data_IF_571999915965
#
_entry.id   IF_571999915965
#
_cell.length_a   1.000
_cell.length_b   1.000
_cell.length_c   1.000
_cell.angle_alpha   90.00
_cell.angle_beta   90.00
_cell.angle_gamma   90.00
#
_symmetry.space_group_name_H-M   'P 1'
#
loop_
_entity.id
_entity.type
_entity.pdbx_description
1 polymer ?
#
# COMPACT_ATOMS: atom_id res chain seq x y z
N UNK A 1 -10.91 15.02 18.35
CA UNK A 1 -9.45 14.66 17.59
C UNK A 1 -9.74 14.22 16.30
N UNK A 2 -10.44 12.37 16.37
CA UNK A 2 -10.53 11.54 15.46
C UNK A 2 -10.84 11.99 14.16
N UNK A 3 -11.57 13.39 13.69
CA UNK A 3 -11.89 13.48 12.61
C UNK A 3 -10.68 14.29 12.05
N UNK A 4 -9.91 14.81 12.68
CA UNK A 4 -8.79 15.63 12.39
C UNK A 4 -7.53 14.64 12.21
N UNK A 5 -7.51 13.67 12.64
CA UNK A 5 -6.93 12.21 12.12
C UNK A 5 -7.33 11.42 10.92
N UNK A 6 -8.37 11.63 10.85
CA UNK A 6 -8.90 11.34 9.74
C UNK A 6 -8.66 11.96 8.81
N UNK A 7 -8.70 13.83 8.16
CA UNK A 7 -8.60 14.55 7.58
C UNK A 7 -7.19 14.59 7.09
N UNK A 8 -5.79 14.14 8.01
CA UNK A 8 -4.63 14.12 7.89
C UNK A 8 -4.21 12.77 6.88
N UNK A 9 -4.79 11.50 7.09
CA UNK A 9 -5.04 10.55 6.56
C UNK A 9 -5.10 10.86 5.18
N UNK A 10 -6.60 11.41 4.76
CA UNK A 10 -6.65 11.89 3.75
C UNK A 10 -6.23 12.40 2.79
N UNK A 11 -5.44 12.99 2.90
CA UNK A 11 -4.22 13.96 2.33
C UNK A 11 -3.26 13.63 2.27
N UNK A 12 -2.70 12.79 3.10
CA UNK A 12 -1.79 12.02 2.77
C UNK A 12 -1.79 10.83 1.97
N UNK A 13 -2.94 9.96 1.84
CA UNK A 13 -3.19 8.88 1.31
C UNK A 13 -3.44 9.76 -0.84
N UNK A 14 -3.92 10.69 -0.55
CA UNK A 14 -3.96 11.88 -1.93
C UNK A 14 -2.57 12.07 -2.70
N UNK A 15 -1.44 12.47 -1.32
CA UNK A 15 -0.15 12.29 -1.38
C UNK A 15 0.76 10.68 -1.89
N UNK A 16 0.35 9.79 -1.39
CA UNK A 16 0.21 8.55 -2.10
C UNK A 16 0.08 8.05 -3.51
N UNK A 17 -0.95 8.42 -3.57
CA UNK A 17 -1.12 8.29 -4.67
C UNK A 17 -0.82 9.26 -5.83
N UNK A 18 -0.39 10.35 -5.77
CA UNK A 18 0.19 11.31 -6.51
C UNK A 18 1.73 11.02 -6.69
N UNK A 19 2.36 10.08 -5.66
CA UNK A 19 3.49 9.80 -5.78
C UNK A 19 4.05 8.19 -6.64
N UNK A 20 2.59 7.45 -6.45
CA UNK A 20 2.89 6.61 -7.24
C UNK A 20 2.77 6.71 -9.25
N UNK A 21 1.87 7.84 -8.84
CA UNK A 21 1.60 8.41 -10.25
C UNK A 21 3.11 8.79 -11.07
N UNK A 22 3.37 9.56 -10.14
CA UNK A 22 4.67 10.49 -11.10
C UNK A 22 6.00 9.63 -11.02
N UNK A 23 6.36 8.48 -10.17
CA UNK A 23 7.38 7.44 -9.26
C UNK A 23 8.26 6.93 -11.09
N UNK A 24 7.39 6.76 -12.11
CA UNK A 24 7.61 5.90 -13.39
C UNK A 24 7.71 7.30 -14.50
N UNK A 25 7.43 8.70 -14.40
CA UNK A 25 7.39 9.89 -14.99
C UNK A 25 8.90 10.78 -14.77
N UNK A 26 8.68 11.72 -15.60
CA UNK A 26 9.83 12.25 -15.50
C UNK A 26 9.21 14.01 -14.41
N UNK A 27 8.00 13.64 -14.45
CA UNK A 27 7.69 14.97 -13.49
C UNK A 27 8.10 14.71 -11.95
N UNK A 28 8.28 15.63 -11.41
CA UNK A 28 8.63 16.49 -10.07
C UNK A 28 7.39 15.54 -8.87
N UNK A 29 7.87 15.23 -7.84
CA UNK A 29 6.93 14.50 -7.14
C UNK A 29 6.77 15.72 -5.71
N UNK A 30 8.15 16.60 -5.67
CA UNK A 30 7.81 17.59 -4.90
C UNK A 30 7.09 19.17 -5.49
N UNK A 31 7.52 19.13 -7.07
CA UNK A 31 6.81 20.31 -7.69
C UNK A 31 6.08 20.61 -8.93
N UNK A 32 5.17 21.59 -9.04
CA UNK A 32 4.20 21.01 -9.89
C UNK A 32 2.75 21.12 -9.52
N UNK A 33 1.94 21.36 -10.16
CA UNK A 33 0.45 20.93 -9.93
C UNK A 33 0.42 19.64 -10.52
N UNK A 34 -0.74 19.33 -9.70
CA UNK A 34 -2.19 17.95 -10.31
C UNK A 34 -2.26 19.05 -11.57
N UNK A 35 -2.30 17.60 -12.50
CA UNK A 35 -3.07 17.87 -13.51
C UNK A 35 -4.03 16.76 -14.08
N UNK A 36 -4.77 17.25 -15.16
CA UNK A 36 -5.91 15.66 -15.92
C UNK A 36 -4.59 15.38 -16.54
N UNK A 37 -4.40 13.66 -16.31
CA UNK A 37 -3.73 12.68 -17.80
C UNK A 37 -4.46 13.49 -19.16
N UNK A 38 -5.45 13.45 -19.17
CA UNK A 38 -6.36 13.20 -20.53
C UNK A 38 -5.70 14.95 -21.54
N UNK A 39 -6.14 15.94 -20.62
CA UNK A 39 -6.25 17.38 -21.11
C UNK A 39 -5.26 18.05 -20.42
N UNK A 40 -4.63 17.60 -19.64
CA UNK A 40 -2.79 18.37 -18.93
C UNK A 40 -3.42 19.53 -18.01
N UNK A 41 -4.69 19.74 -18.12
CA UNK A 41 -5.08 21.24 -17.41
C UNK A 41 -4.71 21.25 -15.93
N UNK A 42 -4.38 22.10 -15.21
CA UNK A 42 -4.24 22.21 -13.93
C UNK A 42 -5.22 22.17 -13.27
N UNK A 43 -5.55 20.69 -12.08
CA UNK A 43 -6.82 20.73 -11.43
C UNK A 43 -6.68 21.86 -10.50
N UNK A 44 -7.98 22.48 -10.22
CA UNK A 44 -7.86 23.47 -8.79
C UNK A 44 -7.85 23.06 -7.96
N UNK A 45 -7.73 23.56 -6.73
CA UNK A 45 -8.00 23.69 -5.58
C UNK A 45 -9.05 23.13 -4.96
N UNK A 46 -9.96 23.15 -5.04
CA UNK A 46 -11.17 22.32 -4.55
C UNK A 46 -11.32 20.81 -5.41
N UNK A 47 -10.52 20.66 -6.81
CA UNK A 47 -10.96 19.75 -6.96
C UNK A 47 -9.57 18.31 -6.32
N UNK A 48 -8.78 19.05 -5.36
CA UNK A 48 -7.65 18.69 -5.09
C UNK A 48 -8.26 18.10 -3.57
N UNK A 49 -9.48 18.81 -3.00
CA UNK A 49 -9.85 18.13 -1.15
C UNK A 49 -10.19 16.70 -1.46
N UNK A 50 -9.24 15.63 -0.55
CA UNK A 50 -9.65 14.38 -0.82
C UNK A 50 -10.74 13.65 -0.42
N UNK A 51 -11.61 12.55 -1.30
CA UNK A 51 -13.06 12.07 -0.96
C UNK A 51 -13.94 13.01 -1.07
N UNK A 52 -13.59 14.48 -0.81
CA UNK A 52 -14.71 15.64 -1.55
C UNK A 52 -15.07 15.67 -2.78
N UNK A 53 -14.11 15.96 -3.26
CA UNK A 53 -13.86 16.48 -4.67
C UNK A 53 -14.34 14.79 -5.66
N UNK A 54 -13.76 13.82 -5.20
CA UNK A 54 -14.27 12.28 -6.02
C UNK A 54 -15.26 12.10 -5.68
N UNK A 55 -16.42 12.74 -4.83
CA UNK A 55 -17.71 12.13 -4.50
C UNK A 55 -18.27 13.41 -5.60
N UNK A 56 -18.39 14.59 -5.11
CA UNK A 56 -18.89 16.08 -6.08
C UNK A 56 -18.64 15.73 -7.33
N UNK A 57 -17.46 15.49 -7.67
CA UNK A 57 -17.46 15.91 -9.31
C UNK A 57 -17.30 14.50 -9.70
N UNK A 58 -17.74 12.87 -8.87
CA UNK A 58 -17.93 11.71 -9.51
C UNK A 58 -16.47 11.38 -10.34
N UNK A 59 -15.34 11.76 -9.05
CA UNK A 59 -14.09 11.33 -10.05
C UNK A 59 -13.86 11.63 -11.73
N UNK A 60 -14.35 12.92 -12.10
CA UNK A 60 -14.25 13.17 -13.73
C UNK A 60 -13.57 14.44 -13.56
N UNK A 61 -12.92 14.86 -14.31
CA UNK A 61 -12.60 16.48 -14.84
C UNK A 61 -13.44 17.31 -15.10
N UNK A 62 -13.18 17.85 -14.72
CA UNK A 62 -14.11 19.48 -15.02
C UNK A 62 -14.31 19.95 -16.44
N UNK A 63 -13.25 19.72 -17.39
CA UNK A 63 -12.72 20.14 -18.66
C UNK A 63 -13.22 19.19 -19.56
N UNK A 64 -12.55 17.93 -19.46
CA UNK A 64 -12.70 16.92 -20.28
C UNK A 64 -13.69 15.70 -20.15
N UNK A 65 -13.80 15.54 -18.99
CA UNK A 65 -14.85 14.69 -18.46
C UNK A 65 -14.57 13.18 -18.12
N UNK A 66 -13.00 13.24 -18.64
CA UNK A 66 -12.61 11.72 -18.45
C UNK A 66 -12.31 11.24 -16.88
N UNK A 67 -12.91 10.25 -16.70
CA UNK A 67 -13.16 9.41 -15.43
C UNK A 67 -11.85 9.29 -14.49
N UNK A 68 -11.39 9.79 -13.45
CA UNK A 68 -10.53 9.39 -12.77
C UNK A 68 -10.39 8.01 -12.39
N UNK A 69 -9.25 7.08 -12.09
CA UNK A 69 -9.38 5.78 -11.34
C UNK A 69 -9.87 5.70 -9.85
N UNK A 70 -10.80 4.97 -9.33
CA UNK A 70 -11.25 5.08 -8.21
C UNK A 70 -10.38 4.37 -7.07
N UNK A 71 -9.12 3.99 -7.34
CA UNK A 71 -8.25 3.55 -6.43
C UNK A 71 -7.52 4.95 -6.10
N UNK A 72 -7.80 5.81 -6.31
CA UNK A 72 -7.40 7.39 -5.58
C UNK A 72 -8.03 7.50 -4.25
N UNK A 73 -9.32 7.54 -4.93
CA UNK A 73 -10.69 7.19 -3.33
C UNK A 73 -10.18 5.95 -2.14
N UNK A 74 -10.06 4.65 -2.85
CA UNK A 74 -9.73 4.04 -2.11
C UNK A 74 -8.75 4.18 -1.04
N UNK A 75 -7.78 4.43 -1.80
CA UNK A 75 -6.79 5.13 -0.91
C UNK A 75 -6.44 5.91 -0.11
N UNK A 76 -6.94 6.87 -0.30
CA UNK A 76 -7.29 8.64 0.57
C UNK A 76 -8.18 7.59 1.91
N UNK A 77 -8.83 7.53 1.58
CA UNK A 77 -10.29 6.82 2.60
C UNK A 77 -9.28 5.43 3.37
N UNK A 78 -8.49 4.58 2.90
CA UNK A 78 -7.89 3.52 3.89
C UNK A 78 -6.69 4.26 4.33
N UNK A 79 -6.21 5.37 3.73
CA UNK A 79 -5.17 6.08 4.69
C UNK A 79 -5.70 6.80 5.81
N UNK A 80 -6.95 7.51 5.51
CA UNK A 80 -8.04 7.97 6.36
C UNK A 80 -8.20 7.33 7.52
N UNK A 81 -8.73 5.92 7.43
CA UNK A 81 -9.23 5.02 8.79
C UNK A 81 -7.71 4.74 9.40
N UNK A 82 -6.63 4.65 8.92
CA UNK A 82 -5.37 3.89 9.28
C UNK A 82 -4.73 5.48 10.29
N UNK A 83 -5.31 6.69 10.05
CA UNK A 83 -4.62 7.39 10.69
C UNK A 83 -5.67 7.52 11.97
N UNK A 84 -6.66 7.46 11.26
CA UNK A 84 -7.54 7.37 12.57
C UNK A 84 -7.99 6.38 13.75
N UNK A 85 -7.35 5.21 13.02
CA UNK A 85 -6.70 3.90 14.05
C UNK A 85 -6.10 4.12 14.98
N UNK A 86 -4.83 5.53 15.01
CA UNK A 86 -3.87 5.21 15.41
C UNK A 86 -5.11 6.11 17.20
N UNK A 87 -5.65 6.99 16.97
CA UNK A 87 -6.62 7.26 17.87
C UNK A 87 -7.39 6.25 18.83
N UNK A 88 -6.96 4.78 18.25
CA UNK A 88 -7.61 3.59 19.15
C UNK A 88 -6.74 2.81 19.54
N UNK A 89 -5.64 3.55 19.88
CA UNK A 89 -4.25 2.44 20.21
C UNK A 89 -3.66 1.71 18.80
N UNK A 90 -3.84 1.93 17.62
CA UNK A 90 -3.17 0.94 17.09
C UNK A 90 -1.66 1.15 17.10
N UNK A 91 -0.77 0.34 17.60
CA UNK A 91 0.48 0.29 16.91
C UNK A 91 1.32 1.02 16.54
N UNK A 92 2.24 1.78 16.62
CA UNK A 92 2.80 2.36 15.30
C UNK A 92 3.36 1.63 14.22
N UNK A 93 4.11 0.35 14.67
CA UNK A 93 4.82 -0.89 13.83
C UNK A 93 3.88 -1.37 12.92
N UNK A 94 2.59 -1.82 13.28
CA UNK A 94 1.36 -1.88 12.63
C UNK A 94 0.88 -0.59 11.61
N UNK A 95 0.31 0.70 12.12
CA UNK A 95 0.25 1.62 11.41
C UNK A 95 1.31 1.80 10.19
N UNK A 96 2.80 1.62 10.67
CA UNK A 96 3.75 1.83 9.18
C UNK A 96 3.82 0.56 8.25
N UNK A 97 3.42 -0.26 8.95
CA UNK A 97 3.78 -1.53 7.77
C UNK A 97 2.47 -1.15 6.93
N UNK A 98 1.11 -0.73 7.77
CA UNK A 98 -0.17 -0.61 6.15
C UNK A 98 0.31 0.37 5.81
N UNK A 99 0.56 1.48 6.06
CA UNK A 99 0.48 2.92 5.24
C UNK A 99 1.69 2.06 4.21
N UNK A 100 2.87 1.78 3.98
CA UNK A 100 3.37 1.32 3.38
C UNK A 100 2.80 0.22 2.54
N UNK A 101 2.45 -1.08 2.70
CA UNK A 101 1.48 -1.90 2.43
C UNK A 101 0.09 -0.83 1.31
N UNK A 102 -0.22 0.55 1.57
CA UNK A 102 -1.22 0.87 0.31
C UNK A 102 -0.26 1.66 -0.33
N UNK A 103 0.88 1.93 -0.62
CA UNK A 103 1.47 1.92 -1.43
C UNK A 103 2.21 1.19 -2.52
N UNK A 104 2.27 0.21 -1.99
CA UNK A 104 3.16 -0.86 -2.86
C UNK A 104 1.88 -1.24 -3.50
N UNK A 105 0.48 -1.82 -2.70
CA UNK A 105 -0.35 -2.32 -3.36
C UNK A 105 -0.95 -1.30 -4.54
N UNK A 106 -0.62 -0.02 -4.48
CA UNK A 106 -1.05 0.86 -5.66
C UNK A 106 -0.20 0.45 -6.36
N UNK A 107 1.01 0.37 -6.31
CA UNK A 107 2.11 0.03 -7.64
C UNK A 107 1.67 -1.38 -8.31
N UNK A 108 1.78 -2.45 -7.04
CA UNK A 108 1.60 -3.73 -7.71
C UNK A 108 0.01 -3.88 -8.63
N UNK A 109 -0.90 -3.33 -8.22
CA UNK A 109 -2.47 -3.09 -8.97
C UNK A 109 -1.72 -2.54 -10.23
N UNK A 110 -0.98 -1.12 -10.17
CA UNK A 110 -1.18 -0.40 -11.51
C UNK A 110 0.00 -1.28 -12.65
N UNK A 111 1.09 -1.03 -12.19
CA UNK A 111 2.00 -1.45 -13.05
C UNK A 111 2.63 -2.79 -13.09
N UNK A 112 2.05 -3.83 -12.03
CA UNK A 112 2.60 -5.33 -11.65
C UNK A 112 4.21 -5.09 -11.72
N UNK A 113 4.64 -4.49 -10.63
CA UNK A 113 6.23 -3.73 -10.60
C UNK A 113 6.21 -3.38 -9.25
N UNK A 114 7.46 -3.88 -8.52
CA UNK A 114 7.98 -3.17 -7.01
C UNK A 114 8.93 -2.38 -7.46
N UNK A 115 8.91 -1.08 -7.24
CA UNK A 115 9.69 0.01 -7.00
C UNK A 115 10.88 0.18 -6.11
N UNK A 116 12.30 -0.11 -6.82
CA UNK A 116 12.81 -0.90 -5.99
C UNK A 116 13.56 0.41 -4.50
N UNK A 117 13.52 0.56 -5.14
CA UNK A 117 14.13 2.64 -4.64
C UNK A 117 13.31 2.79 -3.22
N UNK A 118 12.17 2.62 -3.65
CA UNK A 118 11.23 2.87 -2.65
C UNK A 118 11.22 1.81 -1.53
N UNK A 119 11.13 0.63 -1.96
CA UNK A 119 11.24 -0.48 -1.33
C UNK A 119 12.77 -0.79 -0.09
N UNK A 120 13.86 -0.22 -1.03
CA UNK A 120 14.79 0.04 -0.07
C UNK A 120 15.13 1.26 0.70
N UNK A 121 14.41 2.93 0.35
CA UNK A 121 14.41 3.44 1.91
C UNK A 121 13.12 2.92 2.87
N UNK A 122 12.18 2.44 2.26
CA UNK A 122 11.59 1.79 3.59
C UNK A 122 12.33 0.59 4.02
N UNK A 123 13.30 0.12 3.92
CA UNK A 123 13.84 -1.30 4.83
C UNK A 123 15.11 -0.63 5.26
N UNK A 124 15.71 0.69 4.96
CA UNK A 124 16.61 1.38 5.58
C UNK A 124 15.64 2.33 6.76
N UNK A 125 14.23 2.69 7.01
CA UNK A 125 13.71 3.41 7.62
C UNK A 125 13.41 2.23 8.93
N UNK A 126 13.07 1.35 8.29
CA UNK A 126 12.56 -0.23 9.46
C UNK A 126 14.05 -0.64 10.35
N UNK A 127 15.08 -0.77 9.61
CA UNK A 127 16.14 -0.72 10.38
C UNK A 127 16.62 0.11 11.26
N UNK A 128 16.50 1.64 10.72
CA UNK A 128 16.74 2.52 12.05
C UNK A 128 15.85 2.43 13.29
N UNK A 129 14.47 2.57 12.83
CA UNK A 129 13.90 2.73 13.75
C UNK A 129 12.80 1.39 14.86
N UNK A 130 13.42 0.43 14.56
CA UNK A 130 13.11 -0.88 15.07
C UNK A 130 13.75 -2.02 15.15
N UNK A 131 13.97 -2.68 16.14
CA UNK A 131 15.09 -4.05 15.98
C UNK A 131 14.40 -4.78 15.37
N UNK A 132 16.06 -5.34 15.07
CA UNK A 132 15.74 -6.63 13.47
C UNK A 132 15.63 -7.91 14.28
N UNK A 133 14.42 -8.49 13.81
CA UNK A 133 14.47 -9.68 14.02
C UNK A 133 15.11 -10.55 13.21
N UNK A 134 15.08 -11.99 13.99
CA UNK A 134 16.28 -13.12 12.92
C UNK A 134 15.56 -13.30 11.39
N UNK A 135 14.20 -13.41 12.09
CA UNK A 135 13.44 -14.03 10.65
C UNK A 135 13.24 -12.69 9.80
N UNK A 136 14.13 -11.04 9.92
CA UNK A 136 13.57 -10.22 9.12
C UNK A 136 15.29 -10.28 8.14
N UNK A 137 15.99 -10.64 8.89
CA UNK A 137 17.32 -10.94 8.00
C UNK A 137 17.78 -12.19 7.17
N UNK A 138 16.27 -13.08 7.25
CA UNK A 138 16.35 -14.19 6.73
C UNK A 138 15.58 -14.33 5.67
N UNK A 139 14.26 -13.35 6.28
CA UNK A 139 13.88 -12.67 4.37
C UNK A 139 14.21 -11.36 3.76
N UNK A 140 15.39 -10.74 4.26
CA UNK A 140 15.75 -9.56 3.31
C UNK A 140 17.19 -10.40 2.49
N UNK A 141 17.70 -11.48 3.34
CA UNK A 141 18.70 -12.45 2.47
C UNK A 141 18.02 -13.52 0.96
N UNK A 142 16.88 -13.78 2.00
CA UNK A 142 16.13 -14.37 0.63
C UNK A 142 15.64 -13.41 -0.62
N UNK A 143 15.03 -12.20 -0.30
CA UNK A 143 14.75 -11.29 -0.93
C UNK A 143 16.08 -10.57 -2.05
N UNK A 144 17.17 -10.53 -1.32
CA UNK A 144 18.13 -10.52 -2.56
C UNK A 144 18.35 -11.98 -3.36
N UNK A 145 18.22 -12.86 -2.78
CA UNK A 145 18.77 -14.26 -3.29
C UNK A 145 17.59 -13.80 -4.92
N UNK A 146 16.04 -13.97 -4.61
CA UNK A 146 14.96 -13.76 -5.62
C UNK A 146 15.44 -12.66 -6.14
N UNK A 147 15.87 -11.61 -6.07
CA UNK A 147 16.70 -10.76 -7.32
C UNK A 147 17.34 -11.18 -8.42
N UNK A 148 18.58 -11.99 -7.99
CA UNK A 148 19.33 -12.60 -8.74
C UNK A 148 19.31 -13.53 -9.28
N UNK A 149 17.99 -14.44 -8.93
CA UNK A 149 17.93 -16.11 -8.83
C UNK A 149 16.66 -16.05 -9.49
N UNK A 150 15.62 -15.82 -10.87
CA UNK A 150 14.18 -16.05 -11.02
C UNK A 150 13.94 -17.04 -10.55
N UNK A 151 13.31 -17.52 -9.27
CA UNK A 151 12.43 -18.12 -9.00
C UNK A 151 11.10 -18.65 -8.98
N UNK A 152 10.60 -17.75 -9.71
CA UNK A 152 9.40 -17.06 -10.00
C UNK A 152 8.43 -16.44 -9.11
N UNK A 153 8.87 -16.46 -7.92
CA UNK A 153 8.58 -15.67 -6.41
C UNK A 153 9.00 -14.48 -6.61
N UNK A 154 8.24 -13.52 -6.61
CA UNK A 154 8.30 -11.99 -6.79
C UNK A 154 9.31 -11.68 -5.80
N UNK A 155 10.58 -10.81 -5.57
CA UNK A 155 11.72 -10.61 -5.27
C UNK A 155 10.48 -9.53 -3.66
N UNK A 156 9.44 -8.70 -4.73
CA UNK A 156 8.87 -7.75 -3.69
C UNK A 156 7.92 -7.96 -2.39
N UNK A 157 7.39 -9.25 -3.08
CA UNK A 157 6.58 -10.18 -2.30
C UNK A 157 7.24 -10.70 -1.16
N UNK A 158 8.53 -11.17 -1.13
CA UNK A 158 9.69 -11.57 0.21
C UNK A 158 9.99 -9.76 0.85
N UNK A 159 9.80 -9.07 0.11
CA UNK A 159 9.87 -7.66 0.77
C UNK A 159 9.44 -7.02 1.65
N UNK A 160 8.20 -7.36 0.99
CA UNK A 160 6.65 -6.94 2.14
C UNK A 160 6.34 -7.83 2.84
N UNK A 161 6.90 -9.20 2.94
CA UNK A 161 7.13 -9.94 4.02
C UNK A 161 7.90 -9.48 5.30
N UNK A 162 8.98 -8.93 4.86
CA UNK A 162 10.40 -8.76 5.92
C UNK A 162 9.98 -7.61 6.20
N UNK A 163 8.89 -6.65 5.91
CA UNK A 163 8.17 -5.60 6.85
C UNK A 163 7.34 -6.24 7.67
N UNK A 164 6.11 -6.88 7.20
CA UNK A 164 5.69 -7.78 8.68
C UNK A 164 5.85 -8.53 9.35
N UNK A 165 7.24 -9.08 9.09
CA UNK A 165 8.07 -9.80 10.24
C UNK A 165 8.60 -9.08 11.84
N UNK A 166 8.39 -7.88 11.54
CA UNK A 166 8.91 -6.86 12.78
C UNK A 166 8.39 -6.92 13.62
N UNK A 167 6.60 -7.28 13.28
CA UNK A 167 5.67 -6.94 13.87
C UNK A 167 4.62 -8.37 14.53
N UNK A 168 4.92 -9.34 13.36
CA UNK A 168 4.19 -10.79 13.47
C UNK A 168 5.44 -11.81 14.00
N UNK A 169 4.84 -12.61 14.97
CA UNK A 169 5.73 -14.24 15.08
C UNK A 169 5.30 -15.13 13.56
N UNK A 170 6.31 -16.08 13.74
CA UNK A 170 6.73 -17.12 13.06
C UNK A 170 5.36 -17.44 12.38
N UNK A 171 4.51 -18.19 13.39
CA UNK A 171 2.74 -18.70 13.19
C UNK A 171 2.15 -17.60 12.80
N UNK A 172 2.01 -16.35 12.75
CA UNK A 172 1.04 -15.44 12.64
C UNK A 172 1.35 -15.13 10.92
N UNK A 173 3.06 -14.86 10.71
CA UNK A 173 3.55 -15.07 8.93
C UNK A 173 2.56 -16.31 8.47
N UNK A 174 3.20 -17.48 8.81
CA UNK A 174 2.82 -18.22 8.15
C UNK A 174 0.90 -18.32 7.56
N UNK A 175 -0.32 -17.72 9.04
CA UNK A 175 -1.37 -17.89 8.60
C UNK A 175 -1.36 -16.74 7.74
N UNK A 176 -0.75 -15.79 7.81
CA UNK A 176 -1.19 -14.64 6.68
C UNK A 176 -0.78 -14.97 5.56
N UNK A 177 0.29 -15.68 4.75
CA UNK A 177 0.73 -16.45 4.16
C UNK A 177 -0.39 -17.38 3.31
N UNK A 178 -0.99 -18.39 4.16
CA UNK A 178 -2.06 -19.02 3.68
C UNK A 178 -3.43 -18.22 3.46
N UNK A 179 -3.84 -17.46 4.38
CA UNK A 179 -4.63 -16.54 4.25
C UNK A 179 -4.64 -15.64 2.69
N UNK A 180 -3.48 -15.36 2.50
CA UNK A 180 -3.48 -14.36 1.23
C UNK A 180 -3.33 -15.02 -0.08
N UNK A 181 -2.59 -16.23 -0.05
CA UNK A 181 -2.83 -17.59 -0.99
C UNK A 181 -4.11 -17.93 -1.08
N UNK A 182 -5.01 -18.22 -0.10
CA UNK A 182 -6.52 -18.58 -0.42
C UNK A 182 -6.99 -17.48 -1.03
N UNK A 183 -6.94 -16.30 -1.00
CA UNK A 183 -7.73 -15.12 -1.73
C UNK A 183 -7.09 -15.02 -2.90
N UNK A 184 -5.68 -15.53 -3.03
CA UNK A 184 -5.33 -14.61 -4.52
C UNK A 184 -5.78 -16.14 -5.20
N UNK A 185 -6.01 -17.43 -5.11
CA UNK A 185 -6.51 -18.35 -5.94
C UNK A 185 -7.75 -18.29 -6.07
N UNK A 186 -8.75 -17.98 -4.88
CA UNK A 186 -10.00 -17.67 -5.47
C UNK A 186 -9.84 -16.79 -6.23
N UNK A 187 -9.51 -15.16 -5.88
CA UNK A 187 -9.32 -14.07 -7.21
C UNK A 187 -9.45 -14.66 -8.40
N UNK A 188 -8.23 -15.22 -8.85
CA UNK A 188 -7.87 -15.54 -9.90
C UNK A 188 -8.67 -16.89 -10.71
N UNK A 189 -9.41 -17.68 -10.01
CA UNK A 189 -10.41 -18.36 -10.25
C UNK A 189 -11.67 -17.61 -11.01
N UNK A 190 -12.15 -16.92 -9.97
CA UNK A 190 -13.04 -16.06 -10.16
C UNK A 190 -13.03 -14.52 -11.82
N UNK A 191 -12.19 -14.09 -11.39
CA UNK A 191 -11.64 -12.92 -12.79
C UNK A 191 -10.76 -13.89 -13.96
N UNK A 192 -10.62 -15.00 -13.61
CA UNK A 192 -10.13 -15.94 -14.94
C UNK A 192 -8.62 -15.40 -15.56
N UNK A 193 -7.70 -14.75 -14.99
CA UNK A 193 -6.53 -13.73 -15.28
C UNK A 193 -5.31 -14.63 -15.36
N UNK A 194 -4.77 -13.98 -16.10
CA UNK A 194 -3.27 -15.13 -15.29
C UNK A 194 -2.36 -14.17 -14.67
N UNK A 195 -2.22 -13.28 -14.08
CA UNK A 195 -1.54 -12.63 -13.49
C UNK A 195 -2.59 -11.94 -12.40
N UNK A 196 -2.17 -11.92 -11.26
CA UNK A 196 -2.77 -11.00 -10.21
C UNK A 196 -1.76 -9.81 -9.09
N UNK A 197 -1.99 -9.06 -8.87
CA UNK A 197 -1.25 -8.29 -7.58
C UNK A 197 -1.42 -8.85 -6.72
N UNK A 198 -0.53 -9.09 -5.93
CA UNK A 198 -0.31 -10.38 -4.66
C UNK A 198 -0.39 -9.34 -3.11
N UNK A 199 0.30 -8.17 -3.69
CA UNK A 199 1.13 -7.37 -2.29
C UNK A 199 -0.82 -7.11 -1.23
N UNK A 200 -1.74 -6.52 -2.56
CA UNK A 200 -3.37 -6.62 -1.79
C UNK A 200 -3.64 -7.57 -0.98
N UNK A 201 -3.82 -8.51 -1.33
CA UNK A 201 -3.74 -9.98 -0.61
C UNK A 201 -2.81 -10.23 0.86
N UNK A 202 -2.29 -9.92 0.38
CA UNK A 202 -0.90 -10.06 1.93
C UNK A 202 -1.13 -8.79 2.84
N UNK A 203 -1.35 -7.60 2.32
CA UNK A 203 -1.79 -6.54 2.99
C UNK A 203 -3.45 -6.44 4.04
N UNK A 204 -4.19 -7.21 2.71
CA UNK A 204 -5.46 -7.17 3.77
C UNK A 204 -5.76 -9.04 4.33
N UNK A 205 -4.47 -9.51 4.41
CA UNK A 205 -4.44 -10.97 5.61
C UNK A 205 -3.68 -10.45 6.59
N UNK A 206 -2.47 -9.71 6.29
CA UNK A 206 -2.10 -8.36 7.60
C UNK A 206 -2.78 -8.04 8.40
N UNK A 207 -4.19 -7.37 7.47
CA UNK A 207 -5.23 -6.55 8.76
C UNK A 207 -5.83 -7.82 9.07
N UNK A 208 -6.27 -8.62 8.87
CA UNK A 208 -7.21 -10.11 9.43
C UNK A 208 -6.48 -10.47 10.63
N UNK A 209 -5.28 -10.71 10.25
CA UNK A 209 -4.35 -11.56 11.59
C UNK A 209 -4.31 -10.44 12.43
N UNK A 210 -3.78 -9.34 12.46
CA UNK A 210 -3.38 -8.56 13.27
C UNK A 210 -4.67 -7.79 14.23
N UNK A 211 -6.15 -8.11 13.40
CA UNK A 211 -7.69 -8.04 14.23
C UNK A 211 -8.31 -9.50 14.98
N UNK A 212 -6.95 -10.74 14.77
CA UNK A 212 -7.59 -11.77 14.94
C UNK A 212 -7.28 -12.00 17.18
N UNK A 213 -8.45 -12.15 18.22
CA UNK A 213 -7.84 -12.35 18.77
C UNK A 213 -6.74 -13.28 19.25
N UNK A 214 -5.61 -13.33 19.62
CA UNK A 214 -4.33 -14.08 19.85
C UNK A 214 -4.11 -15.82 20.88
N UNK A 215 -6.23 -15.50 21.21
CA UNK A 215 -6.39 -16.53 21.74
C UNK A 215 -6.70 -17.57 20.33
N UNK A 216 -7.18 -17.49 19.46
CA UNK A 216 -7.14 -18.03 18.44
C UNK A 216 -6.06 -18.71 17.93
N UNK A 217 -4.99 -17.92 18.13
CA UNK A 217 -3.45 -18.25 17.23
C UNK A 217 -3.20 -18.83 17.94
N UNK A 218 -2.90 -19.84 19.63
CA UNK A 218 -1.97 -20.51 19.89
C UNK A 218 -2.77 -21.30 20.34
#
# INVERSE_FOLDING_TARGET
>A
MLIFFFIIGTVFGSFLGLVSERWDTEASILYGRSQCISCQSPLKWYQLIPLISQIIFKSKCHLCGVKFSYSYFILEFLSGTLFAALWFDLDFLHFFTLIISLLLSKFDIDSYAYPLNIGLAFTACFFILFPVTPIAYFLLALACFTFFINIGIGAGDILWLFFASFSLSLEEMLILIQLASALGICFLLIKKRKKIPFIPFLSFSYLIVILLPQTLLG
#
